data_IF_891395503882
#
_entry.id   IF_891395503882
#
_cell.length_a   1.000
_cell.length_b   1.000
_cell.length_c   1.000
_cell.angle_alpha   90.00
_cell.angle_beta   90.00
_cell.angle_gamma   90.00
#
_symmetry.space_group_name_H-M   'P 1'
#
loop_
_entity.id
_entity.type
_entity.pdbx_description
1 polymer ?
#
# COMPACT_ATOMS: atom_id res chain seq x y z
N UNK A 1 -4.64 -15.61 6.70
CA UNK A 1 -3.37 -15.40 6.25
C UNK A 1 -3.08 -14.46 4.93
N UNK A 2 -3.51 -15.11 4.34
CA UNK A 2 -3.13 -14.43 3.00
C UNK A 2 -3.61 -13.05 2.55
N UNK A 3 -4.86 -12.84 3.33
CA UNK A 3 -5.02 -11.35 3.81
C UNK A 3 -4.70 -10.31 4.04
N UNK A 4 -3.53 -10.73 4.91
CA UNK A 4 -2.58 -10.06 6.03
C UNK A 4 -1.85 -9.45 5.09
N UNK A 5 -1.01 -10.50 4.18
CA UNK A 5 -0.16 -10.28 3.37
C UNK A 5 -0.76 -9.53 2.38
N UNK A 6 -1.73 -9.64 1.65
CA UNK A 6 -2.20 -8.50 0.49
C UNK A 6 -2.46 -7.05 1.37
N UNK A 7 -3.01 -7.02 2.59
CA UNK A 7 -3.11 -5.70 3.10
C UNK A 7 -1.83 -5.00 3.29
N UNK A 8 -0.79 -5.69 4.01
CA UNK A 8 0.34 -5.44 3.76
C UNK A 8 0.69 -4.53 2.19
N UNK A 9 0.83 -5.03 1.34
CA UNK A 9 1.32 -5.02 -0.01
C UNK A 9 0.26 -3.91 -0.92
N UNK A 10 -1.31 -4.42 -0.44
CA UNK A 10 -1.94 -3.13 -0.69
C UNK A 10 -1.76 -1.49 -0.59
N UNK A 11 -1.08 -1.27 0.99
CA UNK A 11 -0.53 -0.02 1.43
C UNK A 11 0.61 0.24 1.30
N UNK A 12 1.62 -0.69 0.64
CA UNK A 12 2.70 -0.53 0.19
C UNK A 12 2.66 0.57 -1.35
N UNK A 13 1.51 -0.16 -2.17
CA UNK A 13 0.93 0.35 -3.63
C UNK A 13 0.69 1.68 -3.42
N UNK A 14 0.11 1.52 -2.55
CA UNK A 14 -0.87 2.96 -2.21
C UNK A 14 0.07 4.19 -2.04
N UNK A 15 0.90 3.60 -0.94
CA UNK A 15 2.14 4.89 -0.96
C UNK A 15 3.19 4.86 -1.48
N UNK A 16 3.07 4.36 -2.52
CA UNK A 16 4.43 4.18 -4.33
C UNK A 16 3.06 5.06 -4.95
N UNK A 17 1.89 4.76 -5.01
CA UNK A 17 0.71 5.80 -5.67
C UNK A 17 0.58 7.14 -5.45
N UNK A 18 0.97 8.11 -4.24
CA UNK A 18 0.95 8.83 -3.80
C UNK A 18 2.22 9.68 -3.83
N UNK A 19 3.48 8.87 -4.06
CA UNK A 19 4.47 9.56 -4.70
C UNK A 19 4.45 9.45 -5.78
N UNK A 20 3.87 8.95 -6.73
CA UNK A 20 3.73 9.02 -8.39
C UNK A 20 2.67 9.95 -8.64
N UNK A 21 1.72 9.99 -7.71
CA UNK A 21 0.98 11.18 -8.21
C UNK A 21 1.73 12.93 -7.42
N UNK A 22 2.22 13.10 -6.26
CA UNK A 22 3.09 13.95 -6.43
C UNK A 22 4.20 14.33 -7.26
N UNK A 23 4.58 13.64 -7.89
CA UNK A 23 5.43 13.70 -8.91
C UNK A 23 5.14 14.03 -10.47
N UNK A 24 3.75 14.35 -10.56
CA UNK A 24 2.57 14.79 -11.40
C UNK A 24 2.90 13.65 -13.02
N UNK A 25 2.93 12.06 -12.44
CA UNK A 25 3.18 10.74 -13.19
C UNK A 25 1.71 10.75 -13.87
N UNK A 26 1.50 11.34 -14.69
CA UNK A 26 -0.24 10.87 -14.78
C UNK A 26 -0.49 9.46 -15.47
N UNK A 27 0.29 9.21 -16.16
CA UNK A 27 0.31 7.95 -17.10
C UNK A 27 0.54 6.48 -16.02
N UNK A 28 1.86 6.71 -14.78
CA UNK A 28 2.21 6.08 -14.12
C UNK A 28 1.53 6.04 -13.07
N UNK A 29 0.77 6.91 -12.66
CA UNK A 29 -0.66 7.33 -11.70
C UNK A 29 -2.11 6.80 -11.69
N UNK A 30 -2.07 6.56 -13.30
CA UNK A 30 -3.40 5.41 -14.05
C UNK A 30 -3.00 4.63 -13.89
N UNK A 31 -1.92 3.90 -13.93
CA UNK A 31 -1.33 2.81 -14.22
C UNK A 31 -1.83 1.29 -12.84
N UNK A 32 -0.81 2.43 -11.89
CA UNK A 32 -1.13 1.75 -10.10
C UNK A 32 -2.34 2.03 -10.20
N UNK A 33 -3.06 2.72 -9.96
CA UNK A 33 -4.62 3.12 -9.61
C UNK A 33 -5.26 1.71 -10.24
N UNK A 34 -5.02 1.47 -11.39
CA UNK A 34 -5.58 0.32 -12.41
C UNK A 34 -5.21 -1.28 -10.97
N UNK A 35 -3.64 -1.21 -11.19
CA UNK A 35 -3.77 -2.22 -10.53
C UNK A 35 -3.77 -2.24 -8.65
N UNK A 36 -4.50 -1.58 -7.96
CA UNK A 36 -4.87 -0.99 -6.58
C UNK A 36 -6.45 -1.59 -7.19
N UNK A 37 -7.18 -1.23 -7.64
CA UNK A 37 -8.84 -1.53 -8.23
C UNK A 37 -8.75 -3.06 -8.28
N UNK A 38 -7.66 -3.99 -9.00
CA UNK A 38 -7.93 -5.40 -8.98
C UNK A 38 -7.81 -6.14 -7.48
N UNK A 39 -6.56 -5.21 -6.98
CA UNK A 39 -6.55 -5.97 -5.59
C UNK A 39 -7.98 -5.69 -4.41
N UNK A 40 -8.29 -4.42 -4.39
CA UNK A 40 -9.46 -3.93 -3.62
C UNK A 40 -10.70 -4.79 -4.40
N UNK A 41 -10.65 -5.12 -5.46
CA UNK A 41 -11.91 -6.52 -5.76
C UNK A 41 -11.50 -7.53 -5.41
N UNK A 42 -10.11 -8.39 -5.57
CA UNK A 42 -9.96 -9.59 -5.07
C UNK A 42 -10.54 -9.53 -3.33
N UNK A 43 -9.97 -8.73 -2.69
CA UNK A 43 -10.40 -8.54 -1.20
C UNK A 43 -11.69 -8.33 -0.97
N UNK A 44 -12.40 -7.60 -1.77
CA UNK A 44 -13.78 -7.64 -1.49
C UNK A 44 -14.45 -8.68 -1.92
N UNK A 45 -14.22 -9.31 -3.21
CA UNK A 45 -14.70 -10.83 -3.20
C UNK A 45 -14.60 -11.79 -2.34
N UNK A 46 -13.30 -11.77 -1.82
CA UNK A 46 -12.74 -12.64 -0.84
C UNK A 46 -13.55 -12.49 1.01
N UNK A 47 -13.62 -11.16 0.85
CA UNK A 47 -14.53 -10.94 2.26
C UNK A 47 -15.71 -11.26 2.45
N UNK A 48 -16.56 -10.78 1.27
CA UNK A 48 -17.90 -11.41 0.47
C UNK A 48 -18.15 -12.44 0.83
N UNK A 49 -17.44 -13.66 0.18
CA UNK A 49 -17.68 -15.14 -0.10
C UNK A 49 -17.56 -15.40 1.61
N UNK A 50 -17.00 -15.14 2.56
CA UNK A 50 -16.95 -15.46 3.66
C UNK A 50 -17.49 -14.57 4.77
N UNK A 51 -17.97 -13.46 4.73
CA UNK A 51 -19.31 -12.70 5.47
C UNK A 51 -19.16 -13.04 7.10
N UNK A 52 -19.58 -13.96 7.12
CA UNK A 52 -19.76 -14.39 8.29
C UNK A 52 -18.25 -14.52 9.62
N UNK A 53 -17.42 -14.20 8.69
CA UNK A 53 -16.20 -14.62 9.45
C UNK A 53 -15.58 -13.28 9.87
N UNK A 54 -15.58 -12.40 10.27
CA UNK A 54 -15.34 -11.00 11.04
C UNK A 54 -13.78 -11.19 10.79
N UNK A 55 -12.80 -12.46 11.92
CA UNK A 55 -11.58 -12.57 11.79
C UNK A 55 -11.15 -12.47 10.38
N UNK A 56 -11.39 -12.38 9.60
CA UNK A 56 -10.94 -12.27 7.81
C UNK A 56 -11.02 -10.85 7.98
N UNK A 57 -11.41 -10.16 7.94
CA UNK A 57 -11.72 -8.26 7.72
C UNK A 57 -10.87 -7.48 8.91
N UNK A 58 -10.37 -8.17 10.44
CA UNK A 58 -9.79 -7.91 11.18
C UNK A 58 -8.46 -8.21 10.79
N UNK A 59 -7.82 -9.46 10.58
CA UNK A 59 -6.70 -9.73 9.85
C UNK A 59 -6.06 -9.05 8.26
N UNK A 60 -6.78 -8.68 7.65
CA UNK A 60 -6.81 -7.62 6.54
C UNK A 60 -6.25 -6.23 6.80
N UNK A 61 -7.09 -5.75 7.89
CA UNK A 61 -6.96 -4.63 8.45
C UNK A 61 -5.53 -4.40 9.37
N UNK A 62 -5.04 -5.41 10.29
CA UNK A 62 -4.09 -5.41 10.65
C UNK A 62 -3.05 -5.62 9.71
N UNK A 63 -3.25 -6.20 8.45
CA UNK A 63 -2.17 -6.56 7.43
C UNK A 63 -2.17 -4.63 6.92
N UNK A 64 -3.02 -4.18 6.52
CA UNK A 64 -3.56 -2.89 6.32
C UNK A 64 -2.32 -1.67 7.22
N UNK A 65 -2.71 -2.17 8.30
CA UNK A 65 -1.86 -1.05 9.71
C UNK A 65 -0.70 -1.46 9.72
N UNK A 66 -0.43 -2.65 9.69
CA UNK A 66 1.50 -2.81 9.28
C UNK A 66 2.04 -2.35 8.13
N UNK A 67 1.22 -2.23 6.93
CA UNK A 67 1.65 -1.90 5.65
C UNK A 67 1.78 -0.65 5.98
N UNK A 68 1.11 0.12 6.54
CA UNK A 68 1.25 1.92 6.57
C UNK A 68 2.19 2.13 7.46
N UNK A 69 2.50 1.64 8.59
CA UNK A 69 4.01 1.78 9.34
C UNK A 69 4.99 1.42 8.58
N UNK A 70 4.78 0.52 7.91
CA UNK A 70 6.08 0.10 7.64
C UNK A 70 6.78 0.69 6.16
N UNK A 71 5.68 1.22 5.40
CA UNK A 71 5.76 2.11 4.52
C UNK A 71 6.11 3.59 4.50
N UNK A 72 5.65 3.76 5.69
CA UNK A 72 5.84 5.31 6.01
C UNK A 72 6.92 5.58 6.69
N UNK A 73 7.56 4.35 7.66
CA UNK A 73 8.53 4.00 8.10
C UNK A 73 9.92 4.10 7.07
N UNK A 74 9.95 2.92 5.83
CA UNK A 74 11.03 3.35 5.08
C UNK A 74 10.83 4.36 4.11
N UNK A 75 9.97 4.81 3.50
CA UNK A 75 9.71 6.51 3.05
C UNK A 75 10.27 7.57 3.78
N UNK A 76 10.13 7.50 5.11
CA UNK A 76 10.38 8.54 5.65
C UNK A 76 12.20 8.45 5.87
N UNK A 77 12.91 7.19 6.46
CA UNK A 77 13.95 6.42 6.36
C UNK A 77 15.30 7.09 4.54
N UNK A 78 14.21 7.09 3.81
CA UNK A 78 14.93 6.73 2.38
C UNK A 78 14.70 8.41 1.63
N UNK A 79 14.01 8.98 2.47
CA UNK A 79 13.95 10.87 2.66
C UNK A 79 14.98 11.95 3.03
N UNK A 80 15.19 11.06 4.44
CA UNK A 80 16.12 11.66 5.11
C UNK A 80 17.43 11.19 4.42
N UNK A 81 17.96 10.53 3.56
CA UNK A 81 19.24 9.43 3.36
C UNK A 81 19.16 10.25 1.74
N UNK A 82 18.28 10.86 1.18
CA UNK A 82 18.58 11.21 0.55
C UNK A 82 18.78 12.87 -0.01
N UNK A 83 18.11 13.58 0.94
CA UNK A 83 18.39 14.62 1.69
C UNK A 83 20.24 14.80 2.20
N UNK A 84 20.85 13.69 2.84
CA UNK A 84 22.05 13.70 3.18
C UNK A 84 22.82 13.71 1.92
N UNK A 85 22.82 13.13 0.86
CA UNK A 85 23.45 13.16 -0.39
C UNK A 85 23.44 14.03 -0.97
N UNK A 86 22.53 14.94 -1.02
CA UNK A 86 22.48 15.97 -1.59
C UNK A 86 23.21 17.26 -1.47
N UNK A 87 23.44 17.37 0.57
CA UNK A 87 24.08 18.02 0.56
C UNK A 87 25.67 17.44 0.54
N UNK A 88 26.24 16.69 0.04
CA UNK A 88 27.56 16.54 0.21
C UNK A 88 27.89 16.83 -1.41
N UNK A 89 27.63 16.97 -2.26
CA UNK A 89 27.41 17.56 -3.71
C UNK A 89 27.48 18.88 -4.03
#
# INVERSE_FOLDING_TARGET
>A
MVLFLVGVLEMIIVTAWTKVVTENKVMASGAITMVNILIWYYVLQTIIDDIDNWKLVALYALGCAVGTVISTYYFNRKEESKNRLAEQV
#
